data_IF_646080094657
#
_entry.id   IF_646080094657
#
_cell.length_a   1.000
_cell.length_b   1.000
_cell.length_c   1.000
_cell.angle_alpha   90.00
_cell.angle_beta   90.00
_cell.angle_gamma   90.00
#
_symmetry.space_group_name_H-M   'P 1'
#
loop_
_entity.id
_entity.type
_entity.pdbx_description
1 polymer ?
#
# COMPACT_ATOMS: atom_id res chain seq x y z
N UNK A 1 17.50 0.50 -14.03
CA UNK A 1 17.98 0.04 -12.91
C UNK A 1 17.09 -0.81 -11.71
N UNK A 2 17.37 -1.73 -11.49
CA UNK A 2 16.84 -2.78 -10.77
C UNK A 2 16.51 -1.84 -9.44
N UNK A 3 14.94 -1.80 -8.91
CA UNK A 3 14.88 -1.64 -7.96
C UNK A 3 15.02 -2.25 -6.55
N UNK A 4 15.47 -2.52 -5.81
CA UNK A 4 15.76 -3.30 -4.50
C UNK A 4 14.04 -2.92 -4.09
N UNK A 5 13.04 -3.64 -4.14
CA UNK A 5 11.98 -3.17 -3.11
C UNK A 5 11.82 -4.19 -2.68
N UNK A 6 12.66 -5.68 -2.68
CA UNK A 6 12.04 -6.84 -1.36
C UNK A 6 13.47 -7.39 -1.46
N UNK A 7 13.74 -7.96 -0.55
CA UNK A 7 14.96 -8.67 -0.20
C UNK A 7 14.42 -10.33 0.01
N UNK A 8 13.20 -10.56 -0.39
CA UNK A 8 12.69 -11.78 -0.01
C UNK A 8 12.21 -11.75 1.79
N UNK A 9 11.86 -13.10 2.10
CA UNK A 9 11.89 -13.32 3.65
C UNK A 9 12.90 -13.95 4.11
N UNK A 10 13.78 -14.84 3.25
CA UNK A 10 14.99 -15.47 3.69
C UNK A 10 15.87 -15.00 2.39
N UNK A 11 16.99 -15.45 2.51
CA UNK A 11 18.12 -14.99 1.46
C UNK A 11 18.12 -16.15 0.03
N UNK A 12 17.04 -16.63 0.32
CA UNK A 12 16.37 -17.51 -0.84
C UNK A 12 14.60 -18.01 -0.96
N UNK A 13 14.29 -17.48 -0.10
CA UNK A 13 12.29 -17.27 -0.26
C UNK A 13 12.01 -15.69 -0.45
N UNK A 14 11.14 -15.91 -1.22
CA UNK A 14 10.08 -14.68 -1.50
C UNK A 14 8.89 -14.67 -0.63
N UNK A 15 8.31 -15.77 -0.54
CA UNK A 15 6.82 -16.05 0.33
C UNK A 15 5.81 -15.36 -0.50
N UNK A 16 5.12 -15.72 -1.51
CA UNK A 16 4.87 -15.19 -2.62
C UNK A 16 3.38 -15.02 -1.70
N UNK A 17 2.61 -16.24 -1.11
CA UNK A 17 1.07 -15.73 -0.57
C UNK A 17 1.39 -15.64 0.71
N UNK A 18 2.56 -14.98 1.40
CA UNK A 18 2.71 -14.38 2.93
C UNK A 18 1.71 -13.12 2.50
N UNK A 19 0.40 -12.92 3.69
CA UNK A 19 0.01 -11.48 3.95
C UNK A 19 0.98 -10.68 4.29
N UNK A 20 1.20 -9.48 3.49
CA UNK A 20 1.67 -8.10 3.95
C UNK A 20 1.10 -7.68 5.12
N UNK A 21 1.87 -7.70 6.11
CA UNK A 21 1.71 -6.29 7.33
C UNK A 21 2.03 -4.90 6.93
N UNK A 22 0.77 -3.97 7.48
CA UNK A 22 0.71 -2.40 7.28
C UNK A 22 2.55 -2.03 7.31
N UNK A 23 3.28 -2.56 8.42
CA UNK A 23 4.59 -1.87 7.63
C UNK A 23 5.41 -2.48 7.09
N UNK A 24 4.80 -3.78 6.33
CA UNK A 24 5.88 -4.24 5.14
C UNK A 24 5.32 -3.58 3.69
N UNK A 25 4.02 -3.48 4.57
CA UNK A 25 3.33 -2.37 2.95
C UNK A 25 3.35 -1.08 2.74
N UNK A 26 4.09 0.20 3.52
CA UNK A 26 4.43 0.71 3.52
C UNK A 26 6.35 0.98 3.29
N UNK A 27 6.85 -0.46 3.58
CA UNK A 27 8.53 -0.66 3.64
C UNK A 27 8.67 -0.36 1.49
N UNK A 28 7.34 -1.77 1.18
CA UNK A 28 7.76 -1.49 0.03
C UNK A 28 7.21 -0.37 -0.96
N UNK A 29 6.03 0.22 -0.97
CA UNK A 29 5.78 1.67 -1.34
C UNK A 29 7.29 2.63 -1.22
N UNK A 30 8.27 2.45 -0.14
CA UNK A 30 8.97 3.78 0.00
C UNK A 30 10.19 3.44 -0.91
N UNK A 31 10.44 2.05 -0.73
CA UNK A 31 12.02 1.26 -1.50
C UNK A 31 11.31 1.76 -3.21
N UNK A 32 9.87 0.99 -3.37
CA UNK A 32 9.67 1.78 -4.74
C UNK A 32 10.25 2.81 -5.05
N UNK A 33 9.88 4.29 -4.46
CA UNK A 33 10.11 5.26 -4.07
C UNK A 33 11.52 5.77 -4.27
N UNK A 34 11.96 4.69 -4.18
CA UNK A 34 13.71 5.40 -4.04
C UNK A 34 14.37 5.53 -2.74
N UNK A 35 13.65 5.37 -1.65
CA UNK A 35 14.07 5.01 -0.60
C UNK A 35 14.15 6.81 -0.09
N UNK A 36 13.08 7.68 -0.02
CA UNK A 36 13.55 9.11 0.14
C UNK A 36 13.74 8.94 1.35
N UNK A 37 14.77 10.24 1.79
CA UNK A 37 15.06 10.56 3.01
C UNK A 37 14.00 11.84 3.42
N UNK A 38 13.56 11.38 4.87
CA UNK A 38 12.44 12.48 5.32
C UNK A 38 13.33 12.99 6.42
N UNK A 39 13.59 14.42 6.61
CA UNK A 39 14.14 15.12 7.58
C UNK A 39 12.69 15.67 8.71
N UNK A 40 12.84 15.84 10.09
CA UNK A 40 12.49 16.35 11.11
C UNK A 40 12.07 15.18 11.81
N UNK A 41 10.72 15.75 12.79
CA UNK A 41 10.18 14.90 13.87
C UNK A 41 10.44 13.07 13.84
N UNK A 42 10.09 12.26 14.54
CA UNK A 42 10.06 11.01 14.60
C UNK A 42 8.26 11.11 14.11
N UNK A 43 7.48 9.51 13.91
CA UNK A 43 6.36 9.32 13.84
C UNK A 43 5.38 10.11 14.82
N UNK A 44 4.58 10.77 13.90
CA UNK A 44 3.12 10.99 15.20
C UNK A 44 2.48 9.83 15.97
N UNK A 45 2.77 8.16 15.27
CA UNK A 45 2.66 7.21 16.12
C UNK A 45 3.34 6.79 17.22
N UNK A 46 2.34 6.25 18.03
CA UNK A 46 3.03 6.00 19.29
C UNK A 46 2.96 4.85 19.41
N UNK A 47 3.16 3.83 18.24
CA UNK A 47 3.20 1.87 18.15
C UNK A 47 4.28 2.06 16.84
N UNK A 48 5.32 3.30 16.50
CA UNK A 48 6.04 3.06 15.71
C UNK A 48 7.30 3.73 16.31
N UNK A 49 8.00 3.10 16.59
CA UNK A 49 9.28 3.43 17.42
C UNK A 49 10.33 4.40 16.82
N UNK A 50 11.51 4.85 16.79
CA UNK A 50 12.23 5.58 16.41
C UNK A 50 13.33 4.68 15.38
N UNK A 51 13.45 3.66 16.16
CA UNK A 51 14.64 2.68 15.29
C UNK A 51 14.08 1.31 15.31
N UNK A 52 12.79 1.20 14.76
CA UNK A 52 11.81 0.10 14.27
C UNK A 52 12.32 0.14 12.53
N UNK A 53 12.79 -0.89 12.56
CA UNK A 53 12.98 -1.44 10.72
C UNK A 53 12.42 -0.03 9.67
N UNK A 54 11.12 -0.21 10.08
CA UNK A 54 10.16 0.54 9.05
C UNK A 54 9.95 2.05 9.10
N UNK A 55 10.12 2.69 10.30
CA UNK A 55 10.34 4.27 10.84
C UNK A 55 10.52 4.93 9.58
N UNK A 56 11.05 4.81 9.06
CA UNK A 56 11.71 6.05 7.90
C UNK A 56 10.51 5.88 6.98
N UNK A 57 10.14 4.62 6.36
CA UNK A 57 9.25 4.52 5.44
C UNK A 57 7.70 4.94 6.29
N UNK A 58 7.48 4.86 7.41
CA UNK A 58 5.99 5.12 8.30
C UNK A 58 6.35 6.35 7.92
N UNK A 59 7.07 7.90 8.51
CA UNK A 59 7.52 8.89 8.41
C UNK A 59 7.46 9.77 6.96
N UNK A 60 7.99 8.74 5.82
CA UNK A 60 7.89 9.38 4.38
C UNK A 60 6.38 9.31 4.35
N UNK A 61 5.51 8.10 4.42
CA UNK A 61 3.99 8.06 3.95
C UNK A 61 3.46 8.70 5.10
N UNK A 62 3.65 9.36 6.23
CA UNK A 62 3.20 10.13 6.59
C UNK A 62 2.69 11.24 5.78
N UNK A 63 4.40 11.86 5.41
CA UNK A 63 4.53 13.19 5.22
C UNK A 63 4.28 13.55 3.89
N UNK A 64 4.16 12.35 2.99
CA UNK A 64 3.39 12.31 1.62
C UNK A 64 2.25 11.88 1.38
N UNK A 65 1.47 11.95 2.70
CA UNK A 65 -0.18 12.05 2.79
C UNK A 65 -0.94 10.71 2.30
N UNK A 66 0.29 9.76 2.20
CA UNK A 66 0.06 8.45 2.09
C UNK A 66 -1.18 7.50 2.80
N UNK A 67 -0.77 7.75 4.12
CA UNK A 67 -1.09 7.18 5.55
C UNK A 67 -1.60 8.17 6.22
N UNK A 68 -2.35 8.27 7.13
CA UNK A 68 -2.86 8.42 7.94
C UNK A 68 -3.08 8.02 9.27
N UNK A 69 -2.56 6.44 9.16
CA UNK A 69 -2.84 5.77 10.33
C UNK A 69 -4.27 4.58 10.64
N UNK A 70 -4.22 4.46 11.56
CA UNK A 70 -5.60 3.36 11.77
C UNK A 70 -6.30 4.04 12.79
N UNK A 71 -5.89 5.02 13.46
CA UNK A 71 -6.22 5.55 14.43
C UNK A 71 -5.24 7.55 14.51
N UNK A 72 -5.38 8.39 14.86
CA UNK A 72 -5.14 9.62 15.24
C UNK A 72 -3.06 9.17 15.59
N UNK A 73 -3.27 8.07 16.79
CA UNK A 73 -2.68 8.20 17.18
C UNK A 73 -1.61 6.62 16.93
N UNK A 74 -1.97 5.91 16.24
CA UNK A 74 -1.29 4.27 16.17
C UNK A 74 -1.34 4.47 14.39
N UNK A 75 -0.36 3.75 14.08
CA UNK A 75 -0.18 2.96 12.71
C UNK A 75 -0.64 1.42 12.87
N UNK A 76 -0.55 0.66 13.43
CA UNK A 76 -1.02 -0.55 13.70
C UNK A 76 -0.24 -0.91 12.19
N UNK A 77 1.44 -1.27 12.39
CA UNK A 77 2.42 -1.69 11.96
C UNK A 77 2.15 -3.18 11.64
N UNK A 78 1.91 -4.11 12.32
CA UNK A 78 1.80 -5.24 12.99
C UNK A 78 0.63 -6.41 11.98
N UNK A 79 -0.33 -5.13 11.73
CA UNK A 79 -1.98 -5.30 11.75
C UNK A 79 -1.80 -5.93 9.88
N UNK A 80 -2.72 -7.20 10.08
CA UNK A 80 -2.25 -7.49 8.00
C UNK A 80 -3.02 -5.96 7.32
N UNK A 81 -2.42 -5.76 6.12
CA UNK A 81 -2.56 -5.04 5.09
C UNK A 81 -3.89 -5.29 4.28
N UNK A 82 -4.94 -5.12 4.04
CA UNK A 82 -6.16 -5.43 3.08
C UNK A 82 -5.61 -4.57 1.95
N UNK A 83 -6.72 -5.58 0.66
CA UNK A 83 -6.32 -5.69 -1.15
C UNK A 83 -7.00 -3.72 -0.60
N UNK A 84 -7.70 -3.41 -0.15
CA UNK A 84 -8.36 -1.85 -0.20
C UNK A 84 -7.71 -0.78 0.16
N UNK A 85 -6.64 -1.14 1.26
CA UNK A 85 -5.98 -0.54 1.92
C UNK A 85 -4.52 -0.08 1.11
N UNK A 86 -4.33 -1.54 0.23
CA UNK A 86 -3.02 -1.08 -0.26
C UNK A 86 -3.40 -0.18 -1.95
N UNK A 87 -4.40 -0.59 -2.39
CA UNK A 87 -4.97 0.61 -3.32
C UNK A 87 -4.76 1.80 -3.37
N UNK A 88 -5.38 1.75 -2.11
CA UNK A 88 -5.09 3.67 -1.34
C UNK A 88 -4.40 4.02 -1.06
N UNK A 89 -3.45 3.34 -0.39
CA UNK A 89 -1.97 4.16 -0.48
C UNK A 89 -1.34 4.16 -1.76
N UNK A 90 -1.25 3.66 -2.76
CA UNK A 90 -0.92 3.71 -3.80
C UNK A 90 -0.68 4.59 -4.67
N UNK A 91 -2.89 4.63 -4.58
CA UNK A 91 -3.03 5.68 -5.05
C UNK A 91 -2.92 6.95 -4.65
N UNK A 92 -2.80 7.59 -3.05
CA UNK A 92 -2.13 8.35 -2.47
C UNK A 92 -1.12 8.79 -2.81
N UNK A 93 -0.32 7.89 -3.39
CA UNK A 93 1.28 8.07 -3.58
C UNK A 93 1.37 8.41 -5.15
N UNK A 94 0.61 8.30 -5.66
CA UNK A 94 0.80 9.00 -7.20
C UNK A 94 -0.23 9.85 -7.08
N UNK A 95 -0.60 10.82 -6.24
CA UNK A 95 -1.23 12.28 -6.19
C UNK A 95 -2.75 12.15 -6.21
N UNK A 96 -3.49 11.00 -5.69
CA UNK A 96 -4.61 11.26 -5.90
C UNK A 96 -5.34 11.29 -7.03
N UNK A 97 -4.78 10.81 -8.33
CA UNK A 97 -5.65 11.01 -9.65
C UNK A 97 -7.23 10.52 -9.61
N UNK A 98 -8.07 11.47 -10.67
CA UNK A 98 -9.37 11.02 -10.72
C UNK A 98 -9.39 10.19 -11.86
N UNK A 99 -9.85 8.60 -11.73
CA UNK A 99 -10.45 8.33 -12.44
C UNK A 99 -11.42 8.97 -13.51
N UNK A 100 -11.23 8.63 -15.22
CA UNK A 100 -12.52 8.95 -15.51
C UNK A 100 -13.89 8.43 -15.65
N UNK A 101 -13.71 6.93 -15.30
CA UNK A 101 -14.89 6.12 -15.35
C UNK A 101 -14.27 4.50 -14.78
N UNK A 102 -15.58 3.79 -14.38
CA UNK A 102 -14.73 2.42 -14.71
C UNK A 102 -15.18 1.92 -12.71
N UNK A 103 -14.82 0.22 -12.57
CA UNK A 103 -14.65 -0.87 -11.78
C UNK A 103 -15.61 -0.70 -10.93
N UNK A 104 -17.02 -0.77 -11.61
CA UNK A 104 -18.22 -1.53 -11.44
C UNK A 104 -17.80 -3.05 -10.45
N UNK A 105 -17.29 -2.90 -9.56
CA UNK A 105 -17.24 -4.41 -8.67
C UNK A 105 -18.09 -4.58 -8.10
N UNK A 106 -18.90 -5.56 -7.61
CA UNK A 106 -20.04 -5.61 -6.49
C UNK A 106 -20.00 -5.41 -5.51
N UNK A 107 -18.79 -5.79 -4.78
CA UNK A 107 -18.32 -5.28 -3.59
C UNK A 107 -17.86 -4.44 -3.34
N UNK A 108 -17.93 -3.26 -4.41
CA UNK A 108 -17.59 -1.76 -4.25
C UNK A 108 -18.30 -0.55 -4.64
N UNK A 109 -19.08 -0.44 -2.98
CA UNK A 109 -19.82 0.89 -3.57
C UNK A 109 -18.87 2.29 -3.40
N UNK A 110 -20.03 2.68 -4.00
CA UNK A 110 -19.40 4.11 -4.31
C UNK A 110 -19.06 5.34 -3.08
N UNK A 111 -19.61 4.91 -2.03
CA UNK A 111 -19.19 5.40 -0.66
C UNK A 111 -18.08 5.02 0.24
N UNK A 112 -17.23 4.14 -0.38
CA UNK A 112 -16.46 3.31 0.29
C UNK A 112 -15.15 4.23 0.06
N UNK A 113 -14.12 4.27 1.26
CA UNK A 113 -13.49 4.99 1.09
C UNK A 113 -12.46 4.81 -0.01
N UNK A 114 -12.23 3.58 -0.45
CA UNK A 114 -10.77 3.06 -1.50
C UNK A 114 -12.22 2.67 -2.43
N UNK A 115 -13.08 3.14 -2.79
CA UNK A 115 -13.39 3.24 -4.58
C UNK A 115 -12.84 3.65 -5.35
N UNK A 116 -11.87 5.33 -4.96
CA UNK A 116 -11.61 6.40 -5.88
C UNK A 116 -10.18 5.47 -6.14
N UNK A 117 -9.63 5.09 -5.37
CA UNK A 117 -8.74 4.26 -5.54
C UNK A 117 -8.56 2.80 -6.20
N UNK A 118 -9.75 2.59 -6.07
CA UNK A 118 -10.05 1.38 -7.09
C UNK A 118 -10.33 1.20 -8.19
N UNK A 119 -11.21 2.56 -8.74
CA UNK A 119 -11.75 3.01 -9.84
C UNK A 119 -10.20 3.42 -10.29
N UNK A 120 -9.36 4.21 -9.70
CA UNK A 120 -8.22 4.47 -10.57
C UNK A 120 -7.05 3.55 -11.09
N UNK A 121 -7.05 2.35 -9.99
CA UNK A 121 -6.42 1.07 -10.25
C UNK A 121 -7.04 0.43 -11.28
N UNK A 122 -7.92 0.09 -11.60
CA UNK A 122 -8.56 -0.34 -12.81
C UNK A 122 -8.49 0.40 -14.51
N UNK A 123 -8.28 1.57 -13.97
CA UNK A 123 -8.05 2.35 -15.42
C UNK A 123 -6.54 2.52 -16.23
N UNK A 124 -5.93 2.28 -14.42
CA UNK A 124 -4.15 2.43 -14.89
C UNK A 124 -3.94 1.01 -15.06
N UNK A 125 -4.89 0.00 -15.26
CA UNK A 125 -4.12 -1.51 -15.16
C UNK A 125 -3.55 -2.02 -14.05
N UNK A 126 -3.41 -1.70 -12.87
CA UNK A 126 -3.10 -1.82 -12.13
C UNK A 126 -3.34 -3.35 -11.10
N UNK A 127 -4.78 -3.17 -11.23
CA UNK A 127 -5.50 -4.08 -11.05
C UNK A 127 -7.00 -4.91 -12.02
N UNK A 128 -6.93 -5.77 -12.25
CA UNK A 128 -8.80 -6.31 -12.87
C UNK A 128 -9.67 -6.73 -11.81
N UNK A 129 -9.26 -6.99 -10.22
CA UNK A 129 -9.89 -7.30 -9.50
C UNK A 129 -9.44 -9.01 -9.26
N UNK A 130 -10.70 -9.94 -8.38
CA UNK A 130 -9.83 -11.04 -8.28
C UNK A 130 -11.38 -11.88 -9.32
N UNK A 131 -12.00 -11.33 -9.47
CA UNK A 131 -12.91 -11.79 -10.80
C UNK A 131 -13.35 -10.55 -11.50
N UNK A 132 -13.95 -10.68 -12.65
CA UNK A 132 -14.76 -9.53 -13.20
C UNK A 132 -15.91 -8.62 -12.70
N UNK A 133 -16.43 -9.04 -11.56
CA UNK A 133 -17.24 -8.70 -10.78
C UNK A 133 -17.36 -8.55 -9.30
N UNK A 134 -15.78 -8.69 -8.68
CA UNK A 134 -15.46 -8.93 -7.34
C UNK A 134 -13.96 -8.10 -6.84
N UNK A 135 -13.99 -7.36 -6.64
CA UNK A 135 -12.42 -6.40 -5.93
C UNK A 135 -11.97 -7.36 -4.84
N UNK A 136 -12.20 -8.00 -4.43
CA UNK A 136 -12.61 -8.43 -2.87
C UNK A 136 -11.58 -7.13 -1.58
N UNK A 137 -12.53 -6.14 -1.36
CA UNK A 137 -11.37 -5.55 -0.70
C UNK A 137 -10.89 -5.46 0.90
N UNK A 138 -11.21 -5.98 1.27
CA UNK A 138 -11.25 -7.32 2.53
C UNK A 138 -10.54 -7.95 2.69
N UNK A 139 -9.92 -8.48 1.66
CA UNK A 139 -8.74 -9.95 1.67
C UNK A 139 -7.93 -9.33 2.25
N UNK A 140 -6.91 -10.06 2.46
CA UNK A 140 -5.12 -9.60 2.67
C UNK A 140 -4.50 -9.70 1.87
N UNK A 141 -3.57 -8.43 1.34
CA UNK A 141 -2.69 -8.21 0.45
C UNK A 141 -1.78 -9.14 0.82
N UNK A 142 -1.74 -9.86 -0.18
CA UNK A 142 0.14 -11.13 -0.49
C UNK A 142 1.03 -10.22 -0.90
N UNK A 143 2.73 -10.21 -0.33
CA UNK A 143 3.32 -10.15 -0.97
C UNK A 143 3.79 -10.20 -2.27
N UNK A 144 3.19 -11.50 -2.76
CA UNK A 144 2.63 -11.47 -4.58
C UNK A 144 2.09 -10.18 -5.23
N UNK A 145 0.52 -10.12 -4.48
CA UNK A 145 -0.06 -8.62 -4.67
C UNK A 145 0.78 -7.39 -4.75
N UNK A 146 0.98 -7.04 -4.06
CA UNK A 146 2.03 -5.77 -3.33
C UNK A 146 2.72 -5.61 -4.48
N UNK A 147 3.87 -6.76 -5.28
CA UNK A 147 4.57 -6.51 -5.74
C UNK A 147 3.93 -6.10 -7.09
N UNK A 148 3.30 -6.91 -7.58
CA UNK A 148 2.58 -6.57 -9.17
C UNK A 148 1.96 -5.51 -9.11
N UNK A 149 1.27 -5.13 -8.23
CA UNK A 149 0.49 -3.61 -8.20
C UNK A 149 1.59 -2.79 -8.43
N UNK A 150 2.67 -2.50 -7.55
CA UNK A 150 3.96 -1.76 -7.80
C UNK A 150 4.76 -1.77 -9.19
N UNK A 151 4.71 -2.97 -9.36
CA UNK A 151 5.32 -3.06 -11.14
C UNK A 151 4.39 -2.66 -12.29
N UNK A 152 2.73 -2.93 -12.02
CA UNK A 152 1.79 -2.45 -12.85
C UNK A 152 1.41 -0.84 -13.14
N UNK A 153 1.58 -0.48 -11.76
CA UNK A 153 1.72 1.70 -11.42
C UNK A 153 2.90 2.08 -11.75
N UNK A 154 3.74 1.26 -13.10
CA UNK A 154 4.82 2.19 -13.40
C UNK A 154 4.40 3.32 -14.49
#
# INVERSE_FOLDING_TARGET
MVKNITNGTSPTTFSPDKACTRAEAVTFLWRFAGCPKVNGAGSPFRDVGKDDWYAEAVRWAVKKGITNGTSEDTFSPEQTCTRGQIVTLLWRMNGEPKAKAGGGFADVAASDYYAPAVRWAVEKGVTNGVSDTLFAPYDDCTRAHIVTFLYRSK
#
